data_IF_654875825079
#
_entry.id   IF_654875825079
#
_cell.length_a   1.000
_cell.length_b   1.000
_cell.length_c   1.000
_cell.angle_alpha   90.00
_cell.angle_beta   90.00
_cell.angle_gamma   90.00
#
_symmetry.space_group_name_H-M   'P 1'
#
loop_
_entity.id
_entity.type
_entity.pdbx_description
1 polymer ?
#
# COMPACT_ATOMS: atom_id res chain seq x y z
N UNK A 1 -47.32 -28.09 -21.06
CA UNK A 1 -46.11 -28.46 -20.38
C UNK A 1 -45.30 -27.13 -20.56
N UNK A 2 -45.36 -26.32 -19.27
CA UNK A 2 -44.93 -25.04 -19.24
C UNK A 2 -43.60 -24.90 -18.55
N UNK A 3 -42.14 -25.36 -19.75
CA UNK A 3 -40.96 -25.09 -19.38
C UNK A 3 -40.64 -24.23 -18.51
N UNK A 4 -40.95 -23.56 -17.66
CA UNK A 4 -40.10 -22.47 -16.85
C UNK A 4 -38.56 -21.96 -17.47
N UNK A 5 -38.46 -21.33 -18.19
CA UNK A 5 -37.22 -20.67 -18.34
C UNK A 5 -36.30 -20.37 -16.98
N UNK A 6 -35.27 -21.14 -16.56
CA UNK A 6 -34.57 -20.58 -15.78
C UNK A 6 -34.13 -19.61 -15.72
N UNK A 7 -34.06 -18.58 -15.68
CA UNK A 7 -33.44 -17.16 -15.41
C UNK A 7 -31.79 -17.34 -15.25
N UNK A 8 -31.25 -16.70 -16.18
CA UNK A 8 -29.35 -16.49 -16.09
C UNK A 8 -29.06 -15.52 -15.12
N UNK A 9 -29.78 -14.77 -14.63
CA UNK A 9 -29.43 -13.80 -14.11
C UNK A 9 -28.55 -13.89 -12.61
N UNK A 10 -28.67 -15.38 -11.96
CA UNK A 10 -28.10 -15.44 -10.44
C UNK A 10 -26.80 -15.52 -10.83
N UNK A 11 -26.47 -16.45 -12.20
CA UNK A 11 -25.06 -16.86 -12.57
C UNK A 11 -24.31 -15.55 -13.01
N UNK A 12 -24.95 -14.59 -13.65
CA UNK A 12 -24.56 -13.04 -13.82
C UNK A 12 -23.94 -12.47 -12.63
N UNK A 13 -25.19 -12.67 -12.16
CA UNK A 13 -24.62 -11.87 -10.60
C UNK A 13 -23.30 -12.49 -9.87
N UNK A 14 -23.06 -13.61 -9.43
CA UNK A 14 -22.04 -14.39 -9.03
C UNK A 14 -20.91 -14.76 -9.66
N UNK A 15 -20.71 -14.32 -10.91
CA UNK A 15 -19.71 -13.48 -11.94
C UNK A 15 -19.24 -12.60 -11.70
N UNK A 16 -20.02 -11.70 -11.73
CA UNK A 16 -19.76 -10.02 -11.26
C UNK A 16 -19.35 -10.08 -10.06
N UNK A 17 -19.66 -10.13 -9.01
CA UNK A 17 -19.46 -10.56 -7.74
C UNK A 17 -18.25 -11.31 -7.79
N UNK A 18 -17.56 -12.42 -8.64
CA UNK A 18 -16.55 -12.78 -8.24
C UNK A 18 -15.09 -11.59 -9.10
N UNK A 19 -15.98 -11.04 -10.06
CA UNK A 19 -14.74 -10.42 -11.01
C UNK A 19 -14.44 -9.21 -10.07
N UNK A 20 -15.79 -8.58 -9.70
CA UNK A 20 -15.37 -7.45 -8.63
C UNK A 20 -14.29 -7.98 -7.48
N UNK A 21 -14.58 -8.88 -6.48
CA UNK A 21 -13.62 -9.32 -5.69
C UNK A 21 -12.17 -9.43 -6.88
N UNK A 22 -11.97 -9.81 -7.34
CA UNK A 22 -10.82 -10.09 -8.12
C UNK A 22 -10.23 -8.42 -8.51
N UNK A 23 -11.61 -7.79 -8.71
CA UNK A 23 -10.51 -6.62 -9.42
C UNK A 23 -9.91 -5.04 -8.38
N UNK A 24 -10.70 -5.82 -6.80
CA UNK A 24 -10.64 -5.17 -5.76
C UNK A 24 -9.56 -4.26 -5.30
N UNK A 25 -8.22 -5.35 -5.36
CA UNK A 25 -7.00 -5.01 -5.24
C UNK A 25 -6.35 -3.60 -6.26
N UNK A 26 -6.59 -4.23 -7.14
CA UNK A 26 -5.81 -3.40 -8.59
C UNK A 26 -6.87 -1.81 -8.29
N UNK A 27 -8.09 -1.97 -8.50
CA UNK A 27 -9.07 -0.48 -8.34
C UNK A 27 -9.22 0.23 -7.47
N UNK A 28 -9.02 -0.42 -5.68
CA UNK A 28 -8.58 0.14 -4.93
C UNK A 28 -7.27 0.85 -4.88
N UNK A 29 -5.91 0.39 -4.88
CA UNK A 29 -4.78 0.57 -5.03
C UNK A 29 -4.45 1.97 -5.97
N UNK A 30 -5.09 1.98 -7.57
CA UNK A 30 -5.17 3.10 -8.80
C UNK A 30 -5.83 4.31 -7.77
N UNK A 31 -7.31 3.83 -7.19
CA UNK A 31 -7.95 5.13 -6.48
C UNK A 31 -7.24 5.55 -4.90
N UNK A 32 -6.49 4.92 -4.24
CA UNK A 32 -5.67 5.30 -3.11
C UNK A 32 -4.51 6.21 -3.28
N UNK A 33 -3.23 5.59 -4.78
CA UNK A 33 -2.97 6.48 -5.31
C UNK A 33 -2.52 7.56 -5.85
N UNK A 34 -4.16 7.82 -6.29
CA UNK A 34 -4.79 9.41 -6.87
C UNK A 34 -5.12 10.43 -5.32
N UNK A 35 -5.80 9.60 -4.87
CA UNK A 35 -5.98 10.26 -3.50
C UNK A 35 -4.68 10.64 -3.00
N UNK A 36 -3.81 9.91 -2.79
CA UNK A 36 -2.56 10.23 -2.05
C UNK A 36 -1.37 11.46 -2.78
N UNK A 37 -1.50 11.46 -4.45
CA UNK A 37 -1.13 12.41 -5.36
C UNK A 37 -1.93 13.50 -4.99
N UNK A 38 -3.04 13.99 -4.93
CA UNK A 38 -3.92 15.05 -4.44
C UNK A 38 -3.46 15.43 -3.44
N UNK A 39 -3.47 14.91 -2.32
CA UNK A 39 -2.67 15.11 -1.12
C UNK A 39 -1.25 16.00 -1.13
N UNK A 40 -0.42 14.66 -1.92
CA UNK A 40 0.85 15.74 -2.30
C UNK A 40 0.85 16.82 -2.90
N UNK A 41 0.25 16.72 -3.56
CA UNK A 41 -0.02 18.55 -5.48
C UNK A 41 -0.49 19.33 -3.93
N UNK A 42 -1.67 18.78 -3.34
CA UNK A 42 -2.12 19.89 -2.42
C UNK A 42 -1.11 20.54 -1.24
N UNK A 43 -0.50 19.69 -0.63
CA UNK A 43 0.62 20.14 0.40
C UNK A 43 1.89 20.95 -0.51
N UNK A 44 1.88 20.68 -1.56
CA UNK A 44 3.37 21.38 -2.25
C UNK A 44 2.64 22.80 -2.59
N UNK A 45 1.39 22.71 -3.12
CA UNK A 45 0.16 24.05 -3.42
C UNK A 45 0.66 24.93 -2.17
N UNK A 46 0.40 24.76 -0.97
CA UNK A 46 0.12 25.26 0.53
C UNK A 46 1.43 26.25 0.46
N UNK A 47 2.68 25.08 0.37
CA UNK A 47 4.19 25.27 0.90
C UNK A 47 4.55 26.33 -0.20
N UNK A 48 4.32 26.32 -1.56
CA UNK A 48 4.85 27.41 -2.54
C UNK A 48 3.88 28.44 -2.60
N UNK A 49 2.79 28.75 -1.69
CA UNK A 49 2.53 29.76 -1.27
C UNK A 49 2.91 30.88 0.20
N UNK A 50 3.58 30.19 1.21
CA UNK A 50 3.88 30.73 2.21
C UNK A 50 5.38 30.95 1.39
N UNK A 51 5.15 32.18 2.50
CA UNK A 51 6.56 33.15 2.23
C UNK A 51 8.07 32.52 2.70
N UNK A 52 8.70 32.42 2.76
CA UNK A 52 10.35 31.84 2.86
C UNK A 52 10.52 32.14 4.59
N UNK A 53 10.30 33.54 4.74
CA UNK A 53 10.44 33.39 6.26
C UNK A 53 9.62 32.32 7.19
N UNK A 54 8.69 32.36 6.74
CA UNK A 54 7.80 31.24 7.87
C UNK A 54 8.27 30.00 7.69
N UNK A 55 8.30 29.40 6.75
CA UNK A 55 9.03 28.14 6.19
C UNK A 55 10.30 27.92 6.68
N UNK A 56 11.38 28.67 6.98
CA UNK A 56 12.35 29.09 7.46
C UNK A 56 12.00 28.59 9.16
N UNK A 57 11.48 29.54 9.62
CA UNK A 57 10.97 29.30 11.45
C UNK A 57 10.19 28.15 11.63
N UNK A 58 9.58 27.45 10.42
CA UNK A 58 8.50 26.32 10.87
C UNK A 58 9.80 25.17 10.62
N UNK A 59 11.22 25.20 9.79
CA UNK A 59 11.92 24.20 9.72
C UNK A 59 12.91 24.35 10.69
N UNK A 60 13.35 25.99 11.34
CA UNK A 60 14.40 25.81 12.68
C UNK A 60 13.35 25.39 14.14
N UNK A 61 12.49 25.75 14.14
CA UNK A 61 12.13 24.56 15.36
C UNK A 61 11.93 23.23 15.27
N UNK A 62 11.61 22.90 14.39
CA UNK A 62 12.15 21.12 14.26
C UNK A 62 13.40 21.17 13.94
N UNK A 63 14.61 21.80 13.65
CA UNK A 63 15.76 21.10 13.98
C UNK A 63 16.26 21.94 15.04
N UNK A 64 15.70 22.72 16.15
CA UNK A 64 15.99 22.72 17.57
C UNK A 64 14.97 21.81 18.55
N UNK A 65 14.18 21.37 18.09
CA UNK A 65 13.45 20.08 18.88
C UNK A 65 14.17 18.62 18.39
N UNK A 66 14.68 18.13 17.37
CA UNK A 66 15.74 17.37 17.24
C UNK A 66 16.82 17.61 18.29
N UNK A 67 17.65 18.81 18.39
CA UNK A 67 18.61 18.91 19.37
C UNK A 67 18.63 18.67 20.61
N UNK A 68 17.16 18.51 21.17
CA UNK A 68 16.72 17.73 22.42
C UNK A 68 17.00 15.98 22.49
N UNK A 69 16.40 15.38 21.11
CA UNK A 69 16.67 14.54 20.87
C UNK A 69 18.14 13.04 21.31
N UNK A 70 18.92 14.12 21.21
CA UNK A 70 20.18 13.40 21.27
C UNK A 70 20.30 12.13 22.40
N UNK A 71 20.33 11.41 22.35
CA UNK A 71 20.67 10.11 23.96
C UNK A 71 19.09 9.61 23.97
N UNK A 72 18.51 10.20 23.45
CA UNK A 72 17.49 9.23 24.05
C UNK A 72 16.88 8.28 23.23
N UNK A 73 16.64 7.06 23.67
CA UNK A 73 15.94 5.94 23.30
C UNK A 73 14.88 6.25 22.63
N UNK A 74 14.43 5.95 21.05
CA UNK A 74 13.34 5.65 20.24
C UNK A 74 12.13 4.75 21.20
N UNK A 75 11.13 5.42 21.26
CA UNK A 75 10.00 4.28 22.77
C UNK A 75 9.37 2.99 21.80
N UNK A 76 9.28 1.94 22.14
CA UNK A 76 8.72 1.24 21.22
C UNK A 76 7.71 1.67 20.73
N UNK A 77 7.52 0.76 19.17
CA UNK A 77 6.58 1.44 17.90
C UNK A 77 5.56 1.07 17.93
N UNK A 78 4.83 -0.10 18.56
CA UNK A 78 3.88 -0.57 19.47
C UNK A 78 3.09 0.07 20.73
N UNK A 79 4.06 1.46 21.26
CA UNK A 79 2.97 2.27 22.12
C UNK A 79 2.17 2.83 21.01
N UNK A 80 0.88 3.25 21.18
CA UNK A 80 0.09 4.00 20.45
C UNK A 80 -0.11 5.47 21.09
N UNK A 81 0.99 6.42 20.71
CA UNK A 81 1.27 7.86 21.16
C UNK A 81 -0.15 8.58 20.82
N UNK A 82 -1.32 7.87 20.44
CA UNK A 82 -2.65 8.81 19.59
C UNK A 82 -3.38 8.95 21.09
N UNK A 83 -3.66 7.97 22.22
CA UNK A 83 -3.63 8.43 23.35
C UNK A 83 -3.24 9.25 24.61
N UNK A 84 -1.95 10.14 23.87
CA UNK A 84 -0.94 10.65 25.05
C UNK A 84 -0.62 12.23 23.34
N UNK A 85 -2.03 12.80 23.83
CA UNK A 85 -2.14 14.29 22.36
C UNK A 85 -0.89 14.70 22.77
N UNK A 86 0.23 15.21 22.44
CA UNK A 86 1.36 16.17 22.20
C UNK A 86 1.20 16.91 21.88
N UNK A 87 0.93 18.11 21.82
CA UNK A 87 0.68 19.67 21.19
C UNK A 87 1.47 20.31 21.11
N UNK A 88 2.72 20.35 21.01
CA UNK A 88 4.34 20.54 21.20
C UNK A 88 4.65 19.69 19.82
N UNK A 89 4.42 18.38 19.73
CA UNK A 89 4.77 17.65 18.95
C UNK A 89 4.07 17.59 17.22
N UNK A 90 2.38 17.76 17.88
CA UNK A 90 1.36 18.33 16.77
C UNK A 90 1.67 19.35 15.80
N UNK A 91 2.31 20.57 16.47
CA UNK A 91 3.09 21.40 15.85
C UNK A 91 3.63 21.85 15.18
N UNK A 92 4.51 20.99 14.96
CA UNK A 92 5.44 20.92 13.85
C UNK A 92 5.07 20.36 13.08
N UNK A 93 6.04 21.21 11.65
CA UNK A 93 5.94 20.58 10.32
C UNK A 93 4.63 20.43 9.65
N UNK A 94 3.16 21.32 10.54
CA UNK A 94 2.12 21.23 9.70
C UNK A 94 1.65 22.45 9.07
N UNK A 95 2.02 22.91 7.89
CA UNK A 95 1.89 23.99 7.17
C UNK A 95 0.05 24.00 6.75
N UNK A 96 -0.36 22.68 6.82
CA UNK A 96 -2.11 22.53 6.37
C UNK A 96 -2.64 22.65 7.58
N UNK A 97 -2.22 22.23 8.53
CA UNK A 97 -3.35 22.12 9.58
C UNK A 97 -3.75 20.87 9.73
N UNK A 98 -3.53 19.80 9.12
CA UNK A 98 -4.20 18.38 8.57
C UNK A 98 -3.10 17.34 8.84
N UNK A 99 -1.81 17.85 10.15
CA UNK A 99 -1.00 16.96 10.43
C UNK A 99 -0.16 15.90 9.39
N UNK A 100 0.32 16.94 8.18
CA UNK A 100 0.81 16.52 6.45
C UNK A 100 1.89 16.95 7.28
N UNK A 101 3.30 16.55 7.24
CA UNK A 101 4.43 17.05 7.61
C UNK A 101 5.14 17.16 6.57
N UNK A 102 5.10 16.28 5.32
CA UNK A 102 5.73 16.12 3.78
C UNK A 102 5.06 15.17 3.01
N UNK A 103 6.25 14.94 2.87
CA UNK A 103 6.04 13.80 1.08
C UNK A 103 6.93 13.13 0.92
N UNK A 104 7.11 11.55 0.43
CA UNK A 104 8.68 10.76 0.12
C UNK A 104 8.63 10.28 -1.08
N UNK A 105 9.41 10.30 -1.41
CA UNK A 105 9.50 9.46 -2.89
C UNK A 105 10.76 8.46 -2.91
N UNK A 106 10.31 7.58 -3.54
CA UNK A 106 11.21 6.06 -3.79
C UNK A 106 11.00 5.77 -5.17
N UNK A 107 11.38 6.29 -6.16
CA UNK A 107 11.53 6.30 -7.45
C UNK A 107 11.64 4.66 -8.02
N UNK A 108 12.17 3.78 -7.62
CA UNK A 108 12.76 2.79 -7.83
C UNK A 108 11.91 1.81 -7.74
N UNK A 109 10.78 2.01 -6.81
CA UNK A 109 9.70 1.22 -6.69
C UNK A 109 8.21 2.05 -6.69
N UNK A 110 8.69 3.24 -7.33
CA UNK A 110 7.71 4.17 -7.79
C UNK A 110 6.52 4.42 -6.31
N UNK A 111 7.02 4.68 -5.22
CA UNK A 111 6.27 5.69 -4.37
C UNK A 111 6.64 6.90 -4.02
N UNK A 112 5.03 7.38 -4.00
CA UNK A 112 4.97 8.91 -3.97
C UNK A 112 3.88 9.26 -2.64
N UNK A 113 4.36 9.15 -1.45
CA UNK A 113 3.47 9.30 -0.23
C UNK A 113 3.23 10.05 0.61
N UNK A 114 2.09 10.80 1.21
CA UNK A 114 2.28 11.70 2.77
C UNK A 114 3.00 11.37 3.61
N UNK A 115 3.64 12.06 4.54
CA UNK A 115 4.33 11.62 5.59
C UNK A 115 3.44 12.91 6.56
N UNK A 116 2.52 12.02 7.53
CA UNK A 116 1.88 12.41 8.51
C UNK A 116 2.54 12.04 9.68
N UNK A 117 1.78 12.90 10.84
CA UNK A 117 2.34 12.95 12.38
C UNK A 117 1.88 11.37 12.60
N UNK A 118 2.78 10.38 13.66
CA UNK A 118 2.61 9.47 14.36
C UNK A 118 2.35 7.92 13.33
N UNK A 119 2.21 7.19 13.69
CA UNK A 119 1.99 5.85 12.80
C UNK A 119 0.61 5.22 13.34
N UNK A 120 -0.31 5.97 13.47
CA UNK A 120 -1.78 5.50 14.01
C UNK A 120 -1.98 4.31 12.52
N UNK A 121 -3.12 3.45 13.11
CA UNK A 121 -3.73 3.08 11.56
C UNK A 121 -4.80 3.65 10.83
N UNK A 122 -5.26 4.88 11.39
CA UNK A 122 -5.47 5.59 10.52
C UNK A 122 -4.91 6.45 9.49
N UNK A 123 -3.67 6.41 9.66
CA UNK A 123 -2.61 7.16 9.28
C UNK A 123 -2.23 5.88 8.24
N UNK A 124 -1.34 4.86 8.43
CA UNK A 124 -1.08 3.97 7.81
C UNK A 124 -1.51 3.17 7.21
N UNK A 125 -2.99 3.32 7.13
CA UNK A 125 -3.83 3.15 5.80
C UNK A 125 -3.71 3.86 4.72
N UNK A 126 -3.13 4.91 4.18
CA UNK A 126 -3.79 5.81 3.57
C UNK A 126 -2.29 6.84 3.07
N UNK A 127 -1.11 6.64 3.99
CA UNK A 127 0.35 7.27 4.09
C UNK A 127 1.40 6.48 4.80
N UNK A 128 2.40 7.57 5.08
CA UNK A 128 3.13 7.05 5.55
C UNK A 128 3.37 7.84 6.63
N UNK A 129 3.31 7.36 8.40
CA UNK A 129 3.49 7.48 9.64
C UNK A 129 4.95 7.88 9.98
N UNK A 130 5.00 9.27 10.86
CA UNK A 130 6.39 9.79 11.24
C UNK A 130 6.44 9.05 12.52
N UNK A 131 7.12 8.40 13.33
CA UNK A 131 7.10 7.65 14.70
C UNK A 131 7.82 8.39 15.54
N UNK A 132 6.44 9.00 16.32
CA UNK A 132 7.09 10.09 17.79
C UNK A 132 8.14 9.38 18.68
N UNK A 133 8.35 10.86 18.66
CA UNK A 133 9.74 10.24 19.69
C UNK A 133 11.60 9.64 18.97
N UNK A 134 11.00 9.66 16.92
CA UNK A 134 11.96 9.84 16.33
C UNK A 134 12.57 11.00 15.81
N UNK A 135 13.89 11.35 15.38
CA UNK A 135 13.84 12.95 15.20
C UNK A 135 13.09 12.78 13.89
N UNK A 136 12.51 14.76 14.04
CA UNK A 136 11.35 15.17 12.98
C UNK A 136 12.26 14.92 11.57
N UNK A 137 11.46 14.94 10.30
CA UNK A 137 12.28 14.17 9.17
C UNK A 137 12.87 15.72 8.42
N UNK A 138 13.40 16.61 9.07
CA UNK A 138 14.04 17.48 8.62
C UNK A 138 15.74 17.46 8.31
N UNK A 139 16.52 16.35 8.48
CA UNK A 139 17.71 16.11 8.13
C UNK A 139 18.35 16.21 9.65
N UNK A 140 19.84 17.03 9.49
CA UNK A 140 20.92 17.11 10.34
C UNK A 140 21.85 16.30 11.07
N UNK A 141 22.49 17.02 11.60
CA UNK A 141 23.71 16.11 12.05
C UNK A 141 23.62 15.80 13.50
N UNK A 142 23.60 14.20 13.99
CA UNK A 142 23.02 13.59 14.77
C UNK A 142 21.37 13.25 14.90
N UNK A 143 20.57 13.53 14.11
CA UNK A 143 19.51 13.04 13.47
C UNK A 143 19.23 11.88 13.43
N UNK A 144 18.05 10.89 13.61
CA UNK A 144 17.30 9.72 13.07
C UNK A 144 15.99 9.99 12.80
N UNK A 145 15.84 10.49 11.60
CA UNK A 145 13.95 9.98 11.49
C UNK A 145 13.39 8.48 10.81
N UNK A 146 12.55 8.70 11.52
CA UNK A 146 11.71 6.53 11.55
C UNK A 146 10.62 7.12 10.80
N UNK A 147 10.17 6.35 9.48
CA UNK A 147 8.96 6.74 8.62
C UNK A 147 8.53 5.14 8.83
N UNK A 148 6.75 5.33 8.64
CA UNK A 148 6.65 3.65 8.63
C UNK A 148 5.44 3.79 7.47
N UNK A 149 5.19 2.59 7.43
CA UNK A 149 3.83 2.31 6.61
C UNK A 149 3.50 0.83 6.36
N UNK A 150 2.09 0.65 5.90
CA UNK A 150 1.98 -0.98 5.82
C UNK A 150 2.61 -1.49 4.73
N UNK A 151 3.01 -3.00 4.93
CA UNK A 151 3.35 -4.00 3.94
C UNK A 151 1.82 -5.28 3.44
N UNK A 152 1.82 -5.13 2.58
CA UNK A 152 0.51 -6.28 2.01
C UNK A 152 -1.19 -5.77 2.16
N UNK A 153 -1.31 -4.51 2.64
CA UNK A 153 -2.72 -3.87 2.31
C UNK A 153 -2.98 -4.08 1.23
N UNK A 154 -4.50 -4.71 1.37
CA UNK A 154 -5.08 -5.37 -0.46
C UNK A 154 -5.51 -3.66 -0.81
N UNK A 155 -6.20 -3.02 -0.34
CA UNK A 155 -6.37 -1.69 -0.44
C UNK A 155 -5.66 -0.50 -1.06
N UNK A 156 -3.91 -0.75 -1.04
CA UNK A 156 -3.30 0.25 -1.08
C UNK A 156 -1.49 -0.55 -1.24
N UNK A 157 -0.50 -0.02 -2.19
CA UNK A 157 0.42 -0.69 -1.91
C UNK A 157 1.21 -0.23 -1.38
N UNK A 158 1.36 1.14 -0.44
CA UNK A 158 2.36 1.68 0.41
C UNK A 158 3.64 1.58 0.20
N UNK A 159 4.37 0.32 1.73
CA UNK A 159 5.67 -0.10 1.86
C UNK A 159 5.75 -1.30 0.99
N UNK A 160 4.54 -2.17 0.12
CA UNK A 160 4.62 -3.20 0.02
C UNK A 160 5.91 -3.81 -0.94
N UNK A 161 6.68 -2.63 -1.49
CA UNK A 161 7.67 -3.12 -2.48
C UNK A 161 8.88 -2.94 -1.87
N UNK A 162 9.64 -2.55 -0.48
CA UNK A 162 10.09 -1.59 0.16
C UNK A 162 11.06 -2.73 0.37
N UNK A 163 10.93 -4.11 0.20
CA UNK A 163 11.97 -5.21 0.00
C UNK A 163 13.13 -5.41 -1.28
N UNK A 164 12.46 -4.51 -2.24
CA UNK A 164 13.23 -4.36 -3.48
C UNK A 164 14.43 -3.57 -3.38
N UNK A 165 14.67 -2.56 -2.41
CA UNK A 165 15.21 -1.16 -2.29
C UNK A 165 16.81 -1.91 -1.48
N UNK A 166 17.89 -1.53 -2.68
CA UNK A 166 19.37 -2.05 -2.40
C UNK A 166 19.87 -0.86 -1.94
N UNK A 167 21.34 -1.49 -1.40
CA UNK A 167 22.18 -0.46 -1.20
C UNK A 167 22.78 0.07 -2.14
N UNK A 168 22.71 1.25 -2.20
CA UNK A 168 23.04 2.47 -3.10
C UNK A 168 21.99 3.22 -3.91
N UNK A 169 20.28 2.83 -3.70
CA UNK A 169 19.04 3.17 -4.02
C UNK A 169 18.91 4.19 -3.18
N UNK A 170 18.59 5.40 -4.56
CA UNK A 170 17.92 7.00 -3.41
C UNK A 170 16.63 6.57 -3.22
N UNK A 171 16.13 7.83 -2.40
CA UNK A 171 14.55 7.97 -1.75
C UNK A 171 15.19 9.42 -1.11
N UNK A 172 13.42 10.37 -1.33
CA UNK A 172 13.99 11.63 -1.31
C UNK A 172 12.80 11.68 -0.40
N UNK A 173 12.82 12.93 0.84
CA UNK A 173 11.87 13.46 1.56
C UNK A 173 11.78 14.72 1.55
N UNK A 174 10.36 15.17 1.07
CA UNK A 174 10.26 16.81 0.69
C UNK A 174 9.68 17.32 1.78
N UNK A 175 10.00 18.09 2.30
CA UNK A 175 9.52 18.91 3.41
C UNK A 175 10.02 20.09 3.46
N UNK A 176 8.79 20.84 3.45
CA UNK A 176 8.41 22.28 2.83
C UNK A 176 8.83 22.63 1.73
N UNK A 177 9.73 23.45 1.25
CA UNK A 177 10.52 23.57 -0.05
C UNK A 177 11.69 22.95 0.36
N UNK A 178 11.95 22.00 0.84
CA UNK A 178 13.57 21.43 0.90
C UNK A 178 13.42 19.87 0.51
N UNK A 179 14.52 19.14 -0.36
CA UNK A 179 14.67 17.99 -0.86
C UNK A 179 15.24 17.39 -0.20
N UNK A 180 15.26 16.69 0.96
CA UNK A 180 16.28 15.68 1.34
C UNK A 180 16.28 14.49 0.67
N UNK A 181 18.03 14.22 0.54
CA UNK A 181 17.55 12.90 -0.74
C UNK A 181 18.87 11.96 0.61
N UNK A 182 18.19 11.17 0.38
CA UNK A 182 19.25 9.74 1.41
C UNK A 182 19.60 8.54 0.52
N UNK A 183 20.90 8.16 0.59
CA UNK A 183 21.31 7.19 0.18
C UNK A 183 20.87 5.39 1.06
N UNK A 184 20.03 4.39 0.41
CA UNK A 184 19.99 3.60 1.39
C UNK A 184 21.22 2.82 1.65
N UNK A 185 22.03 2.42 3.11
CA UNK A 185 23.47 1.99 3.39
C UNK A 185 23.06 0.78 4.07
N UNK A 186 22.09 0.23 4.44
CA UNK A 186 21.44 -0.86 4.81
C UNK A 186 20.43 -0.96 4.72
N UNK A 187 19.67 -2.94 4.84
CA UNK A 187 18.30 -3.01 4.85
C UNK A 187 18.79 -4.68 6.01
N UNK A 188 17.90 -4.40 6.67
CA UNK A 188 17.52 -5.28 8.00
C UNK A 188 16.25 -5.96 8.26
N UNK A 189 16.21 -7.46 8.61
CA UNK A 189 15.02 -7.21 9.45
C UNK A 189 15.42 -7.85 10.90
N UNK A 190 14.90 -7.26 11.78
CA UNK A 190 14.85 -7.63 12.97
C UNK A 190 13.40 -8.07 13.49
N UNK A 191 13.56 -8.54 14.79
CA UNK A 191 12.24 -8.47 15.69
C UNK A 191 11.04 -7.78 16.31
N UNK A 192 9.96 -7.31 16.65
CA UNK A 192 9.01 -6.01 16.95
C UNK A 192 9.72 -5.35 17.87
N UNK A 193 10.33 -6.33 18.64
CA UNK A 193 10.59 -5.44 20.24
C UNK A 193 11.88 -4.83 20.15
N UNK A 194 12.79 -4.89 19.13
CA UNK A 194 14.31 -4.87 19.05
C UNK A 194 14.33 -3.20 18.21
N UNK A 195 14.03 -2.06 19.22
CA UNK A 195 14.38 -0.81 18.48
C UNK A 195 15.76 -0.03 18.05
N UNK A 196 17.02 -0.97 19.04
CA UNK A 196 18.39 -0.26 18.38
C UNK A 196 18.91 0.15 17.61
N UNK A 197 18.62 -0.24 16.16
CA UNK A 197 19.00 0.32 15.08
C UNK A 197 17.94 1.32 14.98
N UNK A 198 16.95 2.06 15.35
CA UNK A 198 15.82 3.44 15.12
C UNK A 198 16.97 4.62 16.18
N UNK A 199 17.66 4.05 16.85
CA UNK A 199 18.33 5.38 17.96
C UNK A 199 19.22 6.25 16.97
N UNK A 200 19.00 7.66 17.76
CA UNK A 200 20.34 8.62 16.81
C UNK A 200 21.61 8.04 17.29
N UNK A 201 22.52 8.01 16.02
CA UNK A 201 23.75 8.10 15.98
C UNK A 201 24.73 9.25 15.65
N UNK A 202 25.52 9.38 16.60
CA UNK A 202 26.03 10.91 16.99
C UNK A 202 27.00 11.48 15.53
N UNK A 203 26.63 12.36 14.82
CA UNK A 203 27.71 12.78 13.95
C UNK A 203 27.13 12.10 12.35
N UNK A 204 26.09 11.23 12.52
CA UNK A 204 25.22 10.50 11.54
C UNK A 204 23.79 11.48 11.00
N UNK A 205 23.46 11.68 9.80
CA UNK A 205 21.98 12.02 9.32
C UNK A 205 21.03 10.78 8.56
N UNK A 206 20.38 10.24 9.41
CA UNK A 206 19.70 9.13 9.41
C UNK A 206 18.06 9.36 9.09
N UNK A 207 17.64 8.38 7.91
CA UNK A 207 16.25 8.18 8.00
C UNK A 207 16.02 6.37 7.41
N UNK A 208 15.13 5.89 8.54
CA UNK A 208 14.89 4.97 8.51
C UNK A 208 13.37 4.44 7.90
N UNK A 209 12.91 3.58 6.79
CA UNK A 209 11.96 3.29 6.56
C UNK A 209 11.64 2.07 6.81
N UNK A 210 10.56 1.94 7.43
CA UNK A 210 10.18 1.05 8.24
C UNK A 210 8.90 0.43 8.03
N UNK A 211 8.51 -1.42 7.59
CA UNK A 211 7.73 -1.92 7.77
C UNK A 211 7.29 -3.08 8.00
N UNK A 212 5.92 -4.09 7.89
CA UNK A 212 6.04 -5.20 8.26
C UNK A 212 6.67 -6.29 7.67
N UNK A 213 6.74 -7.42 7.87
CA UNK A 213 7.83 -8.63 6.84
C UNK A 213 7.85 -10.06 7.98
N UNK A 214 7.74 -10.95 7.05
CA UNK A 214 7.35 -11.31 5.64
C UNK A 214 5.83 -11.15 4.82
N UNK A 215 6.28 -10.47 3.79
CA UNK A 215 4.39 -9.94 3.43
C UNK A 215 3.45 -11.37 3.93
N UNK A 216 2.39 -10.65 4.74
CA UNK A 216 1.06 -11.12 4.91
C UNK A 216 1.39 -12.16 6.11
N UNK A 217 2.51 -12.30 6.82
CA UNK A 217 2.91 -13.23 7.92
C UNK A 217 3.41 -11.68 8.84
N UNK A 218 3.73 -10.83 9.00
CA UNK A 218 4.45 -9.39 9.53
C UNK A 218 4.36 -9.88 11.05
N UNK A 219 5.22 -11.16 11.23
CA UNK A 219 6.07 -11.53 12.72
C UNK A 219 7.39 -10.69 12.93
N UNK A 220 7.59 -10.11 11.68
CA UNK A 220 9.36 -8.96 12.15
C UNK A 220 8.77 -7.94 11.32
N UNK A 221 9.84 -7.26 11.04
CA UNK A 221 10.24 -5.87 11.08
C UNK A 221 11.44 -5.35 9.83
N UNK A 222 10.54 -4.73 8.61
CA UNK A 222 12.07 -4.75 7.43
C UNK A 222 12.44 -3.53 7.34
N UNK A 223 13.89 -2.94 7.93
CA UNK A 223 14.52 -1.75 8.44
C UNK A 223 14.86 -1.79 6.61
N UNK A 224 15.03 -0.43 6.22
CA UNK A 224 15.22 0.16 5.18
C UNK A 224 16.08 1.79 5.50
N UNK A 225 17.62 1.97 5.79
CA UNK A 225 18.19 2.75 6.09
C UNK A 225 18.99 3.71 5.09
N UNK A 226 18.35 4.77 5.15
CA UNK A 226 19.34 5.39 3.88
C UNK A 226 19.96 6.45 5.13
N UNK A 227 21.25 7.03 4.59
CA UNK A 227 22.20 8.26 5.26
C UNK A 227 22.40 9.16 4.01
N UNK A 228 22.36 10.61 4.75
CA UNK A 228 22.18 11.55 3.93
C UNK A 228 22.87 11.69 2.95
N UNK A 229 22.46 12.19 1.49
CA UNK A 229 23.38 12.77 0.83
C UNK A 229 23.16 14.07 0.20
N UNK A 230 24.04 14.93 -0.71
CA UNK A 230 23.63 15.97 -1.07
C UNK A 230 22.76 15.92 -2.32
N UNK A 231 21.62 16.61 -2.44
CA UNK A 231 20.23 15.96 -3.38
C UNK A 231 21.35 17.23 -4.66
N UNK A 232 20.80 15.56 -5.42
CA UNK A 232 21.96 16.22 -7.29
C UNK A 232 20.17 16.29 -8.02
N UNK A 233 19.97 16.85 -9.18
CA UNK A 233 19.09 16.73 -9.93
C UNK A 233 19.52 15.62 -11.15
N UNK A 234 20.55 15.58 -11.32
CA UNK A 234 21.01 14.72 -12.01
C UNK A 234 20.64 12.82 -11.62
N UNK A 235 21.00 13.04 -10.46
CA UNK A 235 20.78 11.59 -9.47
C UNK A 235 19.48 11.50 -9.46
N UNK A 236 18.69 12.93 -9.21
CA UNK A 236 17.13 12.14 -9.35
C UNK A 236 16.53 11.55 -10.39
N UNK A 237 16.46 12.28 -11.79
CA UNK A 237 16.39 11.95 -12.89
C UNK A 237 16.40 10.92 -13.09
N UNK A 238 18.06 10.24 -12.59
CA UNK A 238 18.20 8.85 -12.75
C UNK A 238 17.71 7.99 -12.34
N UNK A 239 17.25 8.07 -10.93
CA UNK A 239 16.31 6.95 -10.06
C UNK A 239 15.19 7.36 -10.70
N UNK A 240 14.15 8.32 -11.02
CA UNK A 240 13.34 8.15 -11.24
C UNK A 240 12.89 7.39 -13.22
N UNK A 241 14.15 6.93 -13.67
CA UNK A 241 14.51 6.19 -15.04
C UNK A 241 14.87 4.77 -14.68
N UNK A 242 14.89 3.97 -13.87
CA UNK A 242 15.10 3.20 -12.81
C UNK A 242 13.57 2.46 -12.44
N UNK A 243 13.59 1.40 -12.31
CA UNK A 243 12.24 0.61 -11.73
C UNK A 243 12.76 -0.65 -11.75
N UNK A 244 12.74 -1.03 -9.68
CA UNK A 244 12.92 -2.48 -9.77
C UNK A 244 11.47 -3.45 -10.10
N UNK A 245 12.16 -4.43 -10.10
CA UNK A 245 11.72 -5.88 -10.67
C UNK A 245 10.24 -6.13 -9.80
N UNK A 246 8.83 -6.17 -9.59
CA UNK A 246 8.38 -6.75 -8.84
C UNK A 246 8.45 -7.80 -7.86
N UNK A 247 8.43 -8.08 -6.29
CA UNK A 247 8.70 -9.21 -6.12
C UNK A 247 8.44 -10.40 -6.44
N UNK A 248 8.96 -11.74 -6.32
CA UNK A 248 8.58 -12.75 -6.70
C UNK A 248 7.14 -13.28 -6.03
N UNK A 249 7.20 -12.94 -5.03
CA UNK A 249 5.88 -13.24 -3.91
C UNK A 249 4.51 -12.20 -4.39
N UNK A 250 4.86 -11.24 -5.13
CA UNK A 250 3.43 -10.06 -5.74
C UNK A 250 3.59 -10.74 -6.84
N UNK A 251 4.17 -11.17 -7.79
CA UNK A 251 3.93 -12.26 -9.38
C UNK A 251 3.03 -12.99 -8.38
N UNK A 252 3.30 -13.90 -7.84
CA UNK A 252 2.91 -15.19 -7.09
C UNK A 252 1.46 -15.33 -6.86
N UNK A 253 0.92 -13.71 -5.64
CA UNK A 253 -0.17 -13.65 -5.65
C UNK A 253 -0.94 -13.34 -6.58
N UNK A 254 -0.45 -12.70 -7.50
CA UNK A 254 -1.12 -11.81 -8.68
C UNK A 254 -0.92 -13.58 -9.58
N UNK A 255 -0.50 -13.89 -9.83
CA UNK A 255 -0.67 -15.49 -10.79
C UNK A 255 -1.96 -16.07 -10.18
N UNK A 256 -1.63 -17.14 -8.91
CA UNK A 256 -2.81 -17.14 -7.86
C UNK A 256 -3.90 -16.69 -8.28
N UNK A 257 -4.45 -14.95 -7.98
CA UNK A 257 -5.34 -15.10 -7.54
C UNK A 257 -6.18 -15.13 -9.22
N UNK A 258 -5.57 -14.75 -10.37
CA UNK A 258 -5.74 -15.60 -11.95
C UNK A 258 -6.19 -16.78 -12.11
N UNK A 259 -5.22 -17.38 -11.36
CA UNK A 259 -5.85 -19.14 -11.67
C UNK A 259 -6.86 -19.25 -10.94
N UNK A 260 -7.05 -18.35 -9.71
CA UNK A 260 -8.45 -19.27 -8.52
C UNK A 260 -9.75 -18.64 -9.44
N UNK A 261 -9.54 -17.25 -10.13
CA UNK A 261 -10.58 -16.70 -11.06
C UNK A 261 -11.06 -17.59 -12.17
N UNK A 262 -10.19 -17.96 -12.61
CA UNK A 262 -10.28 -18.88 -14.37
C UNK A 262 -10.64 -19.98 -13.36
N UNK A 263 -10.71 -21.05 -12.48
CA UNK A 263 -11.29 -22.17 -11.84
C UNK A 263 -12.68 -21.85 -11.32
N UNK A 264 -13.07 -20.31 -10.63
CA UNK A 264 -14.06 -20.38 -10.24
C UNK A 264 -15.10 -20.53 -11.24
N UNK A 265 -14.36 -19.62 -12.81
CA UNK A 265 -15.26 -19.46 -14.01
C UNK A 265 -15.73 -20.87 -14.83
N UNK A 266 -14.59 -21.83 -14.17
CA UNK A 266 -14.64 -23.23 -15.20
C UNK A 266 -15.62 -24.03 -14.57
N UNK A 267 -15.78 -23.85 -12.80
CA UNK A 267 -16.96 -24.59 -12.12
C UNK A 267 -17.89 -24.19 -12.64
N UNK A 268 -18.52 -22.60 -12.87
CA UNK A 268 -19.94 -22.30 -13.19
C UNK A 268 -20.01 -22.72 -14.41
N UNK A 269 -19.13 -23.03 -15.77
CA UNK A 269 -19.60 -23.85 -16.70
C UNK A 269 -19.67 -24.82 -16.62
N UNK A 270 -19.45 -25.60 -16.25
CA UNK A 270 -19.56 -27.28 -16.20
C UNK A 270 -20.42 -27.37 -14.88
N UNK A 271 -20.51 -26.57 -14.31
CA UNK A 271 -22.18 -26.88 -13.16
C UNK A 271 -23.59 -26.54 -14.36
N UNK A 272 -23.01 -25.68 -15.11
CA UNK A 272 -24.00 -25.17 -16.45
C UNK A 272 -24.03 -26.27 -17.27
N UNK A 273 -23.40 -26.96 -17.89
CA UNK A 273 -23.63 -27.60 -18.52
C UNK A 273 -23.65 -29.17 -18.16
N UNK A 274 -23.69 -29.62 -17.11
CA UNK A 274 -24.08 -30.50 -16.04
C UNK A 274 -25.57 -30.24 -16.03
N UNK A 275 -26.06 -29.55 -15.58
CA UNK A 275 -27.28 -28.92 -15.22
C UNK A 275 -28.54 -28.92 -16.29
N UNK A 276 -27.79 -28.28 -17.66
CA UNK A 276 -28.23 -28.68 -19.08
C UNK A 276 -28.23 -29.91 -19.37
N UNK A 277 -27.18 -30.98 -19.08
CA UNK A 277 -27.33 -32.08 -19.71
C UNK A 277 -28.16 -33.07 -19.24
N UNK A 278 -28.15 -32.44 -17.61
CA UNK A 278 -29.40 -33.25 -17.14
C UNK A 278 -31.00 -32.91 -17.00
N UNK A 279 -31.43 -32.32 -17.72
CA UNK A 279 -32.65 -31.27 -18.46
C UNK A 279 -32.89 -31.83 -19.73
N UNK A 280 -31.84 -32.49 -20.60
CA UNK A 280 -32.25 -32.87 -21.86
C UNK A 280 -33.06 -34.31 -21.23
N UNK A 281 -34.30 -34.37 -22.18
CA UNK A 281 -35.44 -35.66 -21.73
C UNK A 281 -34.24 -36.42 -23.01
N UNK A 282 -34.02 -38.02 -22.01
CA UNK A 282 -33.54 -38.83 -23.52
C UNK A 282 -34.20 -39.14 -24.27
N UNK A 283 -34.14 -39.29 -25.49
CA UNK A 283 -35.27 -39.83 -26.41
C UNK A 283 -35.05 -41.08 -26.37
N UNK A 284 -36.48 -41.72 -26.11
CA UNK A 284 -36.53 -42.79 -25.70
C UNK A 284 -35.71 -43.64 -27.35
N UNK A 285 -35.65 -44.86 -26.63
CA UNK A 285 -34.53 -45.46 -27.53
C UNK A 285 -35.74 -46.30 -28.86
N UNK A 286 -37.17 -46.92 -28.22
CA UNK A 286 -38.25 -47.40 -29.21
C UNK A 286 -39.10 -46.19 -29.12
N UNK A 287 -39.94 -46.19 -30.75
CA UNK A 287 -40.91 -45.00 -30.67
C UNK A 287 -42.10 -45.85 -30.16
N UNK A 288 -42.93 -45.19 -29.77
CA UNK A 288 -44.11 -45.79 -29.37
C UNK A 288 -44.78 -46.43 -30.48
N UNK A 289 -45.10 -47.64 -30.23
CA UNK A 289 -46.21 -48.13 -31.43
C UNK A 289 -47.27 -47.22 -31.43
N UNK A 290 -48.11 -47.01 -32.44
CA UNK A 290 -49.46 -46.25 -32.71
C UNK A 290 -50.06 -47.26 -32.64
N UNK A 291 -51.08 -47.17 -31.39
CA UNK A 291 -52.31 -48.28 -31.82
C UNK A 291 -53.47 -48.11 -33.01
N UNK A 292 -53.56 -49.21 -34.06
CA UNK A 292 -54.66 -49.14 -34.74
C UNK A 292 -55.96 -49.15 -34.06
N UNK A 293 -56.74 -48.31 -33.96
CA UNK A 293 -57.66 -48.37 -34.00
C UNK A 293 -58.75 -49.05 -34.69
N UNK A 294 -58.88 -50.15 -34.36
CA UNK A 294 -59.73 -51.09 -35.52
C UNK A 294 -61.72 -50.79 -35.62
N UNK A 295 -61.73 -50.13 -36.82
CA UNK A 295 -62.95 -49.35 -36.73
C UNK A 295 -64.11 -51.10 -36.93
N UNK A 296 -64.56 -51.67 -35.89
CA UNK A 296 -66.01 -52.36 -36.21
C UNK A 296 -66.85 -51.47 -37.40
N UNK A 297 -67.04 -51.66 -38.55
CA UNK A 297 -68.31 -51.80 -39.01
C UNK A 297 -69.46 -52.70 -38.86
N UNK A 298 -70.72 -52.34 -37.93
CA UNK A 298 -71.93 -52.72 -37.95
C UNK A 298 -73.00 -52.61 -39.41
N UNK A 299 -73.46 -53.73 -39.67
CA UNK A 299 -74.63 -54.00 -40.74
C UNK A 299 -75.86 -53.55 -39.74
#
# INVERSE_FOLDING_TARGET
MNTKKKSMVPYILLFVLGLAILLYPTVSDWWNQRVANTLVNDYQSVVSEMNQEDLDEIYKRAEEYNKHLIGNVVPDIFIDYTDIPNKEYDSFLDPTGTGLMGTIEIPVIKVNLPIYHYASEDVLEKGVGHLAGSSLPVGGESTHSVLSAHRGLPSAKLFTDLDLLKEGDVFYLHILNKTLAYQVVMTKVIEPTNTKDLSVVVGEDLCTLFTCTPYGVNTHRLLVRGSRIPYSQEQYQEANGQTAKPSMSMVVVRILSVIAGLLVALIIILAFRLYKSYKTPVKPLFPKKEKHEEVEQEE
#
